data_IF_874088275818
#
_entry.id   IF_874088275818
#
_cell.length_a   1.000
_cell.length_b   1.000
_cell.length_c   1.000
_cell.angle_alpha   90.00
_cell.angle_beta   90.00
_cell.angle_gamma   90.00
#
_symmetry.space_group_name_H-M   'P 1'
#
loop_
_entity.id
_entity.type
_entity.pdbx_description
1 polymer ?
#
# COMPACT_ATOMS: atom_id res chain seq x y z
N UNK A 1 2.66 7.29 -24.49
CA UNK A 1 2.76 5.89 -24.38
C UNK A 1 4.07 5.83 -23.40
N UNK A 2 3.39 5.25 -21.90
CA UNK A 2 4.25 4.63 -20.85
C UNK A 2 5.29 3.16 -21.54
N UNK A 3 6.42 3.76 -22.04
CA UNK A 3 7.53 2.57 -22.08
C UNK A 3 7.12 2.25 -20.64
N UNK A 4 6.61 0.61 -20.38
CA UNK A 4 6.90 -0.07 -18.85
C UNK A 4 7.75 -1.00 -19.53
N UNK A 5 9.47 -0.16 -18.83
CA UNK A 5 10.53 -1.09 -18.80
C UNK A 5 10.44 -2.08 -17.71
N UNK A 6 10.83 -2.74 -17.89
CA UNK A 6 10.27 -4.18 -16.89
C UNK A 6 11.65 -3.93 -15.22
N UNK A 7 11.08 -3.39 -14.32
CA UNK A 7 11.75 -2.69 -13.32
C UNK A 7 11.72 -3.98 -11.90
N UNK A 8 12.35 -2.98 -11.55
CA UNK A 8 12.91 -3.88 -9.90
C UNK A 8 11.49 -4.41 -8.86
N UNK A 9 10.42 -4.12 -9.02
CA UNK A 9 9.35 -4.23 -8.90
C UNK A 9 8.86 -5.58 -9.39
N UNK A 10 8.99 -5.20 -10.43
CA UNK A 10 8.21 -6.92 -11.38
C UNK A 10 9.15 -7.72 -10.98
N UNK A 11 10.50 -7.75 -10.66
CA UNK A 11 11.22 -9.27 -10.75
C UNK A 11 10.62 -9.57 -9.21
N UNK A 12 10.87 -8.81 -8.52
CA UNK A 12 10.24 -9.06 -7.14
C UNK A 12 9.21 -9.93 -7.13
N UNK A 13 7.54 -9.05 -7.49
CA UNK A 13 6.41 -9.73 -7.69
C UNK A 13 6.91 -11.12 -8.00
N UNK A 14 7.56 -11.70 -9.51
CA UNK A 14 7.63 -12.34 -10.18
C UNK A 14 8.67 -13.42 -8.92
N UNK A 15 9.32 -13.10 -8.41
CA UNK A 15 9.94 -13.83 -7.23
C UNK A 15 9.22 -14.34 -6.00
N UNK A 16 7.90 -13.34 -5.65
CA UNK A 16 7.43 -13.93 -4.91
C UNK A 16 6.37 -15.02 -5.60
N UNK A 17 5.81 -15.14 -6.67
CA UNK A 17 5.25 -15.99 -7.44
C UNK A 17 5.84 -16.83 -7.10
N UNK A 18 6.79 -16.98 -8.15
CA UNK A 18 7.57 -18.26 -8.71
C UNK A 18 8.08 -19.17 -7.31
N UNK A 19 8.39 -18.28 -5.88
CA UNK A 19 8.33 -18.89 -4.62
C UNK A 19 7.36 -19.39 -4.29
N UNK A 20 6.38 -18.61 -4.36
CA UNK A 20 4.62 -19.41 -3.87
C UNK A 20 4.81 -20.39 -4.59
N UNK A 21 4.65 -20.82 -6.39
CA UNK A 21 3.91 -21.58 -7.18
C UNK A 21 5.15 -23.22 -6.77
N UNK A 22 6.52 -22.56 -5.97
CA UNK A 22 7.79 -23.80 -6.00
C UNK A 22 6.98 -24.65 -5.05
N UNK A 23 6.89 -23.49 -3.69
CA UNK A 23 6.78 -24.19 -2.74
C UNK A 23 5.50 -25.20 -2.85
N UNK A 24 4.17 -24.29 -3.07
CA UNK A 24 3.01 -25.50 -3.68
C UNK A 24 3.29 -26.45 -4.14
N UNK A 25 4.16 -26.35 -5.24
CA UNK A 25 4.46 -28.32 -6.27
C UNK A 25 5.17 -29.00 -5.07
N UNK A 26 6.60 -28.37 -4.32
CA UNK A 26 6.79 -29.35 -3.58
C UNK A 26 6.03 -29.69 -2.17
N UNK A 27 5.24 -29.05 -1.55
CA UNK A 27 4.22 -29.54 -0.81
C UNK A 27 3.28 -30.10 -1.21
N UNK A 28 2.65 -29.92 -2.10
CA UNK A 28 1.23 -30.37 -2.69
C UNK A 28 0.16 -30.00 -2.15
N UNK A 29 -0.96 -29.55 -2.86
CA UNK A 29 -2.24 -28.67 -2.39
C UNK A 29 -3.16 -29.33 -1.16
N UNK A 30 -3.33 -30.37 -0.81
CA UNK A 30 -3.29 -31.21 0.10
C UNK A 30 -2.71 -30.85 1.95
N UNK A 31 -1.06 -30.33 1.12
CA UNK A 31 -0.72 -30.04 2.62
C UNK A 31 -0.59 -28.67 3.25
N UNK A 32 -0.87 -27.50 1.65
CA UNK A 32 -1.30 -26.63 1.84
C UNK A 32 -2.69 -25.84 2.31
N UNK A 33 -3.62 -26.75 1.96
CA UNK A 33 -5.17 -26.77 1.73
C UNK A 33 -5.29 -27.65 3.74
N UNK A 34 -4.42 -28.20 4.20
CA UNK A 34 -4.30 -28.78 5.57
C UNK A 34 -3.91 -27.71 6.80
N UNK A 35 -2.77 -27.43 6.01
CA UNK A 35 -2.20 -26.02 6.77
C UNK A 35 -2.49 -24.40 7.19
N UNK A 36 -4.14 -24.22 5.66
CA UNK A 36 -4.49 -23.64 6.17
C UNK A 36 -6.01 -23.81 7.42
N UNK A 37 -6.13 -24.97 7.16
CA UNK A 37 -7.68 -25.67 7.83
C UNK A 37 -6.83 -25.48 9.35
N UNK A 38 -5.93 -25.65 9.48
CA UNK A 38 -5.30 -25.51 10.74
C UNK A 38 -4.85 -24.02 11.69
N UNK A 39 -4.20 -23.70 10.72
CA UNK A 39 -4.23 -21.95 11.27
C UNK A 39 -5.48 -21.51 11.80
N UNK A 40 -6.83 -21.60 10.93
CA UNK A 40 -8.02 -21.40 10.66
C UNK A 40 -8.48 -22.09 12.19
N UNK A 41 -8.80 -23.08 11.89
CA UNK A 41 -9.24 -23.82 13.67
C UNK A 41 -8.45 -24.04 14.48
N UNK A 42 -7.22 -23.80 14.71
CA UNK A 42 -6.57 -23.17 16.00
C UNK A 42 -6.88 -21.53 16.23
N UNK A 43 -6.84 -20.64 15.40
CA UNK A 43 -7.87 -19.56 15.76
C UNK A 43 -9.63 -19.63 16.62
N UNK A 44 -10.37 -20.12 15.82
CA UNK A 44 -11.16 -21.14 16.17
C UNK A 44 -11.40 -21.77 17.71
N UNK A 45 -10.17 -22.20 17.44
CA UNK A 45 -10.13 -23.24 19.21
C UNK A 45 -9.85 -21.97 20.20
N UNK A 46 -8.98 -20.85 19.95
CA UNK A 46 -8.62 -19.82 21.04
C UNK A 46 -9.76 -18.56 21.08
N UNK A 47 -11.02 -18.97 19.84
CA UNK A 47 -11.88 -17.53 20.33
C UNK A 47 -12.83 -18.04 21.10
N UNK A 48 -13.17 -19.70 21.01
CA UNK A 48 -14.23 -20.54 21.81
C UNK A 48 -13.57 -21.13 23.15
N UNK A 49 -12.33 -21.08 23.09
CA UNK A 49 -11.50 -21.77 24.24
C UNK A 49 -10.69 -20.68 25.18
N UNK A 50 -10.74 -19.61 24.67
CA UNK A 50 -10.35 -18.76 25.81
C UNK A 50 -10.94 -18.38 26.85
N UNK A 51 -12.87 -18.14 26.78
CA UNK A 51 -13.46 -18.02 27.65
C UNK A 51 -13.29 -19.04 28.92
N UNK A 52 -13.17 -20.53 28.37
CA UNK A 52 -13.09 -21.64 29.32
C UNK A 52 -11.65 -21.26 30.30
N UNK A 53 -10.45 -21.11 29.16
CA UNK A 53 -9.54 -21.50 30.28
C UNK A 53 -8.67 -19.63 30.95
N UNK A 54 -9.46 -19.04 30.49
CA UNK A 54 -9.40 -17.24 31.38
C UNK A 54 -8.89 -17.43 32.53
N UNK A 55 -10.02 -18.14 33.81
CA UNK A 55 -9.66 -18.48 34.91
C UNK A 55 -8.47 -19.14 35.29
N UNK A 56 -8.01 -19.94 34.66
CA UNK A 56 -7.00 -19.90 34.81
C UNK A 56 -5.78 -19.44 34.63
N UNK A 57 -5.68 -18.95 33.59
CA UNK A 57 -4.13 -17.82 33.30
C UNK A 57 -4.37 -16.75 34.56
N UNK A 58 -5.44 -15.98 34.60
CA UNK A 58 -5.42 -15.28 35.91
C UNK A 58 -5.28 -15.56 37.12
N UNK A 59 -5.54 -17.06 37.72
CA UNK A 59 -4.73 -17.50 39.19
C UNK A 59 -2.84 -17.30 39.46
N UNK A 60 -2.06 -17.17 37.88
CA UNK A 60 -0.75 -17.29 37.76
C UNK A 60 -0.67 -16.07 37.13
N UNK A 61 -1.50 -14.76 36.93
CA UNK A 61 -0.49 -13.69 36.31
C UNK A 61 -1.80 -12.19 36.66
N UNK A 62 -1.33 -11.44 37.46
CA UNK A 62 -2.24 -10.63 38.56
C UNK A 62 -2.67 -9.32 37.12
N UNK A 63 -2.01 -9.33 36.08
CA UNK A 63 -2.43 -8.48 35.06
C UNK A 63 -3.62 -9.03 33.98
N UNK A 64 -5.03 -8.91 33.57
CA UNK A 64 -5.79 -9.64 33.37
C UNK A 64 -5.28 -9.55 31.79
N UNK A 65 -4.89 -8.44 31.24
CA UNK A 65 -4.71 -8.91 29.95
C UNK A 65 -3.88 -9.55 29.35
N UNK A 66 -2.55 -9.70 29.93
CA UNK A 66 -1.00 -10.65 30.14
C UNK A 66 -1.82 -12.25 30.19
N UNK A 67 -2.37 -11.98 31.26
CA UNK A 67 -3.00 -13.58 31.41
C UNK A 67 -4.21 -13.67 30.54
N UNK A 68 -4.80 -12.91 29.85
CA UNK A 68 -5.49 -13.63 28.88
C UNK A 68 -4.90 -14.09 27.35
N UNK A 69 -3.48 -13.34 27.21
CA UNK A 69 -2.58 -13.09 25.99
C UNK A 69 -2.00 -14.47 26.20
N UNK A 70 -1.17 -14.36 27.56
CA UNK A 70 -0.59 -15.98 27.47
C UNK A 70 -1.17 -17.30 27.17
N UNK A 71 -2.91 -17.05 27.84
CA UNK A 71 -3.56 -18.19 27.79
C UNK A 71 -4.26 -18.40 25.85
N UNK A 72 -4.40 -17.50 25.53
CA UNK A 72 -4.42 -17.38 24.12
C UNK A 72 -3.17 -17.53 23.16
N UNK A 73 -1.85 -17.57 23.98
CA UNK A 73 -1.09 -18.04 22.79
C UNK A 73 -0.74 -19.38 23.30
N UNK A 74 -1.11 -20.23 24.19
CA UNK A 74 -0.99 -21.39 24.10
C UNK A 74 -1.88 -22.10 23.48
N UNK A 75 -2.91 -21.56 24.22
CA UNK A 75 -4.25 -22.82 23.58
C UNK A 75 -3.86 -22.26 21.90
N UNK A 76 -3.30 -21.44 21.22
CA UNK A 76 -3.09 -21.77 20.04
C UNK A 76 -1.97 -22.48 19.37
N UNK A 77 -0.64 -22.53 20.40
CA UNK A 77 0.54 -22.93 20.18
C UNK A 77 0.56 -25.15 20.12
N UNK A 78 -0.54 -25.58 21.34
CA UNK A 78 -1.09 -26.08 21.08
C UNK A 78 -1.85 -26.82 20.45
N UNK A 79 -3.01 -26.48 20.34
CA UNK A 79 -3.87 -26.19 19.31
C UNK A 79 -3.77 -26.86 17.98
N UNK A 80 -2.32 -25.79 17.26
CA UNK A 80 -1.65 -25.61 15.91
C UNK A 80 -0.93 -27.41 15.73
N UNK A 81 -0.07 -27.31 17.30
CA UNK A 81 0.21 -28.66 17.35
C UNK A 81 -0.12 -29.73 16.79
N UNK A 82 -1.73 -30.31 17.60
CA UNK A 82 -2.19 -31.17 17.02
C UNK A 82 -3.35 -31.19 15.71
N UNK A 83 -2.99 -30.22 14.81
CA UNK A 83 -3.72 -29.97 13.57
C UNK A 83 -2.14 -30.35 12.75
N UNK A 84 -1.01 -30.25 12.98
CA UNK A 84 0.08 -29.90 12.34
C UNK A 84 -0.19 -32.05 12.43
N UNK A 85 -0.11 -32.63 13.80
CA UNK A 85 -0.18 -34.02 13.82
C UNK A 85 -1.21 -34.84 13.42
N UNK A 86 -2.26 -34.30 13.02
CA UNK A 86 -3.33 -34.44 12.35
C UNK A 86 -3.07 -35.18 10.55
N UNK A 87 -2.42 -33.14 10.38
CA UNK A 87 -2.08 -33.14 9.03
C UNK A 87 -1.36 -33.89 8.45
N UNK A 88 -0.09 -34.28 8.86
CA UNK A 88 1.25 -35.22 9.10
C UNK A 88 0.48 -36.98 8.53
N UNK A 89 -0.43 -37.35 9.49
CA UNK A 89 -1.43 -38.28 8.94
C UNK A 89 -1.76 -38.69 7.81
N UNK A 90 -2.60 -37.70 8.09
CA UNK A 90 -3.55 -37.47 6.76
C UNK A 90 -2.80 -37.20 5.41
N UNK A 91 -1.43 -36.90 5.34
CA UNK A 91 -0.54 -36.47 3.91
C UNK A 91 0.18 -37.87 3.74
N UNK A 92 0.30 -38.73 5.16
CA UNK A 92 0.78 -39.79 4.61
C UNK A 92 -0.02 -40.60 4.31
N UNK A 93 -1.41 -41.02 3.93
CA UNK A 93 -2.33 -41.49 3.71
C UNK A 93 -2.30 -41.61 2.05
N UNK A 94 -2.32 -40.06 1.20
CA UNK A 94 -2.33 -39.74 0.41
C UNK A 94 -1.42 -40.06 -0.16
N UNK A 95 -0.54 -39.80 -0.05
CA UNK A 95 0.82 -39.92 -1.10
C UNK A 95 1.20 -41.41 -1.57
N UNK A 96 -0.11 -42.37 -1.04
CA UNK A 96 0.31 -43.63 -1.53
C UNK A 96 -1.01 -44.65 -2.80
N UNK A 97 -1.01 -42.85 -3.16
CA UNK A 97 -1.95 -43.21 -4.84
C UNK A 97 -1.57 -42.41 -6.23
N UNK A 98 -2.29 -42.83 -7.11
CA UNK A 98 -1.77 -41.65 -8.13
C UNK A 98 -2.26 -40.41 -8.09
N UNK A 99 -3.43 -40.06 -7.27
CA UNK A 99 -3.25 -39.24 -6.57
C UNK A 99 -1.84 -38.28 -6.37
N UNK A 100 -0.62 -38.46 -6.26
CA UNK A 100 0.04 -37.84 -5.70
C UNK A 100 0.68 -36.72 -6.92
N UNK A 101 0.50 -36.71 -8.00
CA UNK A 101 1.01 -36.45 -8.97
C UNK A 101 -0.17 -35.01 -9.54
N UNK A 102 -1.21 -35.35 -9.51
CA UNK A 102 -2.52 -34.87 -9.46
C UNK A 102 -2.46 -33.41 -8.00
N UNK A 103 -1.75 -33.77 -6.70
CA UNK A 103 -1.66 -33.24 -5.81
C UNK A 103 -0.71 -32.11 -6.17
N UNK A 104 0.02 -32.10 -6.97
CA UNK A 104 1.33 -31.31 -6.95
C UNK A 104 0.74 -30.16 -8.41
N UNK A 105 0.39 -30.59 -9.21
CA UNK A 105 -0.51 -30.07 -10.42
C UNK A 105 -1.46 -29.06 -9.94
N UNK A 106 -2.55 -29.51 -8.61
CA UNK A 106 -3.35 -27.94 -7.63
C UNK A 106 -2.62 -27.56 -6.98
N UNK A 107 -1.17 -28.53 -6.33
CA UNK A 107 -0.39 -27.60 -5.69
C UNK A 107 0.15 -25.90 -6.34
N UNK A 108 0.38 -26.39 -7.49
CA UNK A 108 0.98 -25.21 -8.71
C UNK A 108 -0.56 -23.96 -8.45
N UNK A 109 -1.86 -24.42 -8.54
CA UNK A 109 -2.75 -23.29 -8.68
C UNK A 109 -3.11 -22.93 -8.01
N UNK A 110 -2.34 -23.63 -6.37
CA UNK A 110 -2.84 -22.77 -5.01
C UNK A 110 -1.55 -22.24 -4.86
N UNK A 111 -0.04 -22.32 -5.14
CA UNK A 111 0.72 -21.61 -4.86
C UNK A 111 0.57 -20.11 -5.99
N UNK A 112 0.10 -20.00 -6.81
CA UNK A 112 -0.19 -19.04 -7.64
C UNK A 112 -1.19 -18.12 -7.32
N UNK A 113 -2.14 -18.63 -6.42
CA UNK A 113 -3.40 -17.80 -6.07
C UNK A 113 -3.10 -17.12 -4.67
N UNK A 114 -2.33 -17.99 -4.05
CA UNK A 114 -1.43 -17.54 -2.44
C UNK A 114 -0.70 -16.75 -2.82
N UNK A 115 0.24 -16.57 -3.91
CA UNK A 115 1.27 -15.41 -3.98
C UNK A 115 0.26 -14.45 -4.83
N UNK A 116 -0.25 -14.25 -5.57
CA UNK A 116 -1.36 -13.00 -5.53
C UNK A 116 -1.95 -12.57 -4.73
N UNK A 117 -2.41 -13.28 -3.77
CA UNK A 117 -3.33 -12.98 -2.82
C UNK A 117 -2.00 -12.23 -1.92
N UNK A 118 -0.84 -12.80 -1.50
CA UNK A 118 0.15 -12.05 -0.52
C UNK A 118 0.60 -10.74 -1.25
N UNK A 119 0.94 -10.30 -2.97
CA UNK A 119 1.41 -9.03 -3.27
C UNK A 119 -0.16 -7.92 -3.75
N UNK A 120 -1.20 -8.49 -3.18
CA UNK A 120 -2.43 -7.49 -3.46
C UNK A 120 -1.90 -7.19 -1.64
N UNK A 121 -1.97 -7.91 -1.06
CA UNK A 121 -2.33 -7.70 0.76
C UNK A 121 -0.76 -6.59 0.94
N UNK A 122 0.32 -6.83 0.50
CA UNK A 122 1.95 -6.14 0.67
C UNK A 122 1.46 -4.76 -0.19
N UNK A 123 0.56 -4.84 -1.58
CA UNK A 123 0.04 -3.27 -1.95
C UNK A 123 -0.56 -2.81 -1.48
N UNK A 124 -1.41 -3.15 -0.64
CA UNK A 124 -2.42 -2.93 0.32
C UNK A 124 -1.85 -2.35 1.32
N UNK A 125 -0.89 -3.00 2.17
CA UNK A 125 -0.10 -2.48 3.21
C UNK A 125 1.02 -1.45 3.08
N UNK A 126 1.40 -1.08 1.17
CA UNK A 126 2.23 0.05 1.11
C UNK A 126 0.83 1.13 0.84
N UNK A 127 -0.53 1.26 0.75
CA UNK A 127 -0.73 2.21 0.46
C UNK A 127 -1.78 2.86 1.46
N UNK A 128 -1.51 1.83 2.58
CA UNK A 128 -2.08 1.84 4.39
C UNK A 128 -1.11 2.82 4.88
N UNK A 129 0.26 2.24 4.46
CA UNK A 129 1.60 3.48 5.26
C UNK A 129 1.78 4.83 4.51
N UNK A 130 1.79 4.62 3.35
CA UNK A 130 1.85 5.77 2.43
C UNK A 130 0.79 5.86 1.61
N UNK A 131 0.81 7.87 1.72
CA UNK A 131 -0.10 8.30 1.33
C UNK A 131 0.18 8.39 -0.55
N UNK A 132 -0.76 8.83 -1.29
CA UNK A 132 -0.77 8.30 -2.65
C UNK A 132 0.54 9.40 -3.19
N UNK A 133 0.60 10.81 -2.89
CA UNK A 133 1.57 11.39 -3.59
C UNK A 133 2.85 10.73 -3.07
N UNK A 134 3.28 9.66 -2.33
CA UNK A 134 4.71 9.78 -1.82
C UNK A 134 4.56 8.06 -2.24
N UNK A 135 3.80 7.29 -2.84
CA UNK A 135 4.15 5.81 -3.63
C UNK A 135 5.20 6.16 -4.61
N UNK A 136 6.59 5.48 -4.19
CA UNK A 136 7.47 5.40 -5.36
C UNK A 136 7.15 5.68 -6.98
N UNK A 137 7.70 6.36 -7.66
CA UNK A 137 7.30 6.12 -8.88
C UNK A 137 7.57 4.51 -9.43
N UNK A 138 8.21 4.06 -9.29
CA UNK A 138 8.62 2.64 -9.42
C UNK A 138 7.78 1.68 -9.18
N UNK A 139 6.95 1.72 -8.02
CA UNK A 139 5.55 1.01 -7.89
C UNK A 139 4.58 0.98 -8.99
N UNK A 140 4.68 2.70 -9.34
CA UNK A 140 3.54 2.56 -10.06
C UNK A 140 3.18 2.59 -11.29
N UNK A 141 4.57 2.78 -11.79
CA UNK A 141 5.41 1.83 -13.33
C UNK A 141 5.50 1.00 -13.71
N UNK A 142 5.65 -0.19 -12.63
CA UNK A 142 5.49 -1.85 -12.58
C UNK A 142 4.29 -1.93 -13.14
N UNK A 143 4.39 -3.11 -14.19
CA UNK A 143 3.65 -3.66 -15.41
C UNK A 143 2.59 -4.14 -14.33
N UNK A 144 3.16 -5.53 -13.79
CA UNK A 144 1.71 -5.77 -12.87
C UNK A 144 1.09 -4.75 -11.40
N UNK A 145 1.04 -3.25 -11.66
CA UNK A 145 0.44 -2.34 -11.21
C UNK A 145 -1.21 -1.85 -11.32
N UNK A 146 -1.54 -2.58 -12.83
CA UNK A 146 -2.66 -2.46 -13.05
C UNK A 146 -3.83 -3.90 -12.42
N UNK A 147 -2.66 -5.28 -12.04
CA UNK A 147 -3.52 -6.35 -11.63
C UNK A 147 -3.47 -6.39 -10.40
N UNK A 148 -2.41 -5.41 -9.58
CA UNK A 148 -2.54 -4.97 -8.02
C UNK A 148 -3.78 -4.37 -7.94
N UNK A 149 -3.69 -3.30 -8.38
CA UNK A 149 -5.30 -2.09 -8.10
C UNK A 149 -6.20 -2.88 -8.69
N UNK A 150 -6.29 -3.85 -9.38
CA UNK A 150 -7.59 -4.91 -9.82
C UNK A 150 -7.97 -5.42 -8.53
N UNK A 151 -7.07 -6.77 -8.16
CA UNK A 151 -7.32 -7.29 -6.67
C UNK A 151 -7.23 -6.66 -5.55
N UNK A 152 -6.58 -5.50 -5.17
CA UNK A 152 -6.94 -5.18 -4.32
C UNK A 152 -8.14 -4.24 -4.11
N UNK A 153 -8.63 -3.75 -5.21
CA UNK A 153 -10.09 -3.38 -5.47
C UNK A 153 -11.38 -4.13 -4.96
N UNK A 154 -11.21 -5.44 -5.26
CA UNK A 154 -12.13 -6.60 -5.11
C UNK A 154 -11.69 -6.99 -3.25
N UNK A 155 -10.66 -7.18 -2.61
CA UNK A 155 -10.08 -7.40 -1.40
C UNK A 155 -10.40 -6.52 -0.28
N UNK A 156 -10.49 -4.83 -1.09
CA UNK A 156 -11.04 -3.44 -0.37
C UNK A 156 -12.54 -3.49 -0.02
N UNK A 157 -13.50 -4.15 -0.99
CA UNK A 157 -14.61 -4.49 -0.61
C UNK A 157 -14.83 -5.47 0.40
N UNK A 158 -14.42 -6.33 0.91
CA UNK A 158 -14.36 -7.28 2.33
C UNK A 158 -13.51 -6.43 3.44
N UNK A 159 -12.99 -5.29 2.82
CA UNK A 159 -12.46 -5.00 4.07
C UNK A 159 -13.87 -3.39 4.97
N UNK A 160 -14.44 -3.27 6.14
CA UNK A 160 -14.87 -2.13 6.23
C UNK A 160 -14.49 -0.82 6.52
N UNK A 161 -15.41 -0.63 5.71
CA UNK A 161 -14.78 1.07 5.26
C UNK A 161 -14.11 2.14 6.29
N UNK A 162 -14.37 1.74 7.44
CA UNK A 162 -13.64 2.49 8.75
C UNK A 162 -12.07 2.05 8.65
N UNK A 163 -11.69 1.45 8.21
CA UNK A 163 -10.51 0.94 7.96
C UNK A 163 -9.50 1.67 6.80
N UNK A 164 -10.13 1.70 5.85
CA UNK A 164 -9.69 2.82 4.21
C UNK A 164 -9.02 3.61 4.73
N UNK A 165 -8.08 4.25 4.62
CA UNK A 165 -7.39 5.56 4.50
C UNK A 165 -8.36 6.33 3.76
N UNK A 166 -9.34 6.98 4.39
CA UNK A 166 -10.01 7.89 3.65
C UNK A 166 -9.29 9.03 2.81
N UNK A 167 -9.64 8.77 1.70
CA UNK A 167 -9.19 9.83 0.30
C UNK A 167 -9.76 11.15 1.07
N UNK A 168 -8.85 11.51 1.62
CA UNK A 168 -8.59 13.03 2.02
C UNK A 168 -8.25 13.78 0.64
N UNK A 169 -9.51 14.26 0.32
CA UNK A 169 -9.67 14.97 -0.98
C UNK A 169 -8.45 14.35 -2.32
N UNK A 170 -9.01 13.99 -3.35
CA UNK A 170 -8.90 13.92 -4.61
C UNK A 170 -9.90 15.28 -4.98
N UNK A 171 -8.98 16.24 -5.30
CA UNK A 171 -8.98 17.51 -5.64
C UNK A 171 -10.46 17.67 -7.35
N UNK A 172 -10.99 17.07 -6.79
CA UNK A 172 -12.35 17.10 -7.77
C UNK A 172 -13.39 17.86 -7.36
N UNK A 173 -12.89 19.43 -7.51
CA UNK A 173 -13.68 20.46 -7.64
C UNK A 173 -15.09 19.93 -7.89
N UNK A 174 -15.54 19.98 -6.09
CA UNK A 174 -17.20 19.63 -6.57
C UNK A 174 -18.20 20.67 -7.54
N UNK A 175 -18.81 20.97 -8.42
CA UNK A 175 -19.19 21.75 -8.88
C UNK A 175 -20.51 22.51 -8.45
N UNK A 176 -20.80 21.79 -7.23
CA UNK A 176 -21.44 22.42 -5.93
C UNK A 176 -21.00 23.06 -5.41
N UNK A 177 -19.20 23.14 -5.03
CA UNK A 177 -18.09 23.59 -4.69
C UNK A 177 -17.82 25.17 -5.14
N UNK A 178 -17.81 24.77 -6.60
CA UNK A 178 -17.47 25.95 -7.39
C UNK A 178 -18.31 26.99 -7.62
N UNK A 179 -20.06 26.67 -7.44
CA UNK A 179 -20.40 27.63 -7.33
C UNK A 179 -21.08 28.22 -6.19
N UNK A 180 -20.81 28.54 -5.25
CA UNK A 180 -20.70 28.45 -3.86
C UNK A 180 -19.61 29.62 -3.88
N UNK A 181 -18.16 29.43 -4.17
CA UNK A 181 -17.17 29.79 -4.15
C UNK A 181 -17.26 31.12 -5.35
N UNK A 182 -17.59 31.05 -6.18
CA UNK A 182 -17.78 31.75 -7.15
C UNK A 182 -19.36 33.10 -6.45
N UNK A 183 -20.10 32.54 -6.04
CA UNK A 183 -21.34 33.30 -5.21
C UNK A 183 -21.02 34.07 -4.36
N UNK A 184 -19.61 33.48 -3.53
CA UNK A 184 -18.86 34.32 -2.09
C UNK A 184 -17.80 35.04 -2.71
N UNK A 185 -17.21 35.15 -3.50
CA UNK A 185 -15.99 36.04 -4.49
C UNK A 185 -17.23 36.95 -5.79
N UNK A 186 -18.10 36.71 -5.65
CA UNK A 186 -18.38 37.56 -7.05
C UNK A 186 -18.76 39.02 -6.37
N UNK A 187 -19.56 39.06 -5.03
CA UNK A 187 -19.84 40.52 -4.82
C UNK A 187 -18.37 41.49 -4.32
N UNK A 188 -17.59 40.90 -4.21
CA UNK A 188 -16.54 41.42 -4.41
C UNK A 188 -15.26 41.89 -5.22
N UNK A 189 -15.85 41.24 -6.63
CA UNK A 189 -15.21 41.24 -8.04
C UNK A 189 -15.84 43.13 -8.49
N UNK A 190 -17.26 43.31 -7.99
CA UNK A 190 -18.42 44.14 -8.37
C UNK A 190 -17.03 45.34 -7.42
N UNK A 191 -16.88 45.02 -6.27
CA UNK A 191 -16.10 46.32 -5.31
C UNK A 191 -14.79 46.67 -6.37
N UNK A 192 -13.87 45.70 -6.40
CA UNK A 192 -12.52 45.71 -7.04
C UNK A 192 -12.44 46.69 -8.41
N UNK A 193 -13.80 46.13 -9.37
CA UNK A 193 -13.77 46.82 -10.64
C UNK A 193 -14.25 47.85 -10.72
N UNK A 194 -15.11 48.57 -9.14
CA UNK A 194 -15.83 49.81 -8.74
C UNK A 194 -14.26 50.70 -8.76
N UNK A 195 -13.39 50.09 -7.97
CA UNK A 195 -12.24 50.75 -7.29
C UNK A 195 -11.03 50.81 -8.43
N UNK A 196 -11.25 50.03 -9.55
CA UNK A 196 -10.44 49.75 -10.43
C UNK A 196 -10.65 51.27 -11.92
N UNK A 197 -11.96 50.99 -11.81
CA UNK A 197 -12.48 51.95 -12.79
C UNK A 197 -12.92 53.60 -12.20
N UNK A 198 -12.06 54.00 -10.84
CA UNK A 198 -11.39 54.99 -10.08
C UNK A 198 -10.15 55.45 -10.22
N UNK A 199 -9.14 54.23 -10.79
CA UNK A 199 -8.31 54.83 -10.86
C UNK A 199 -8.01 55.13 -12.30
N UNK A 200 -7.58 56.87 -12.21
CA UNK A 200 -7.15 56.99 -13.52
C UNK A 200 -5.77 56.23 -14.54
N UNK A 201 -5.88 55.89 -15.37
CA UNK A 201 -4.51 55.25 -15.83
C UNK A 201 -3.18 55.85 -15.61
N UNK A 202 -2.24 55.11 -15.14
CA UNK A 202 -0.84 55.80 -15.02
C UNK A 202 -0.27 56.02 -16.40
N UNK A 203 -0.12 57.04 -16.97
CA UNK A 203 0.70 57.07 -18.32
C UNK A 203 1.78 56.55 -18.30
N UNK A 204 2.19 55.20 -19.18
CA UNK A 204 3.73 54.63 -19.31
C UNK A 204 4.39 56.28 -19.88
N UNK A 205 4.99 55.93 -18.51
CA UNK A 205 6.76 56.38 -18.75
C UNK A 205 7.72 56.07 -19.44
N UNK A 206 8.29 56.23 -20.57
CA UNK A 206 9.23 55.76 -21.51
C UNK A 206 10.65 55.42 -20.81
N UNK A 207 11.28 54.45 -21.42
CA UNK A 207 12.40 53.73 -20.73
C UNK A 207 13.57 54.79 -20.88
N UNK A 208 13.93 55.20 -19.71
CA UNK A 208 15.11 56.35 -19.47
C UNK A 208 16.12 55.38 -18.91
N UNK A 209 16.37 54.37 -18.78
CA UNK A 209 17.77 53.77 -18.13
C UNK A 209 18.61 53.21 -19.70
N UNK A 210 19.47 53.84 -20.23
CA UNK A 210 20.41 53.76 -20.89
C UNK A 210 21.60 54.55 -20.90
N UNK A 211 21.57 55.12 -20.28
CA UNK A 211 23.01 56.13 -19.32
C UNK A 211 23.96 55.72 -18.32
N UNK A 212 23.65 55.33 -17.72
CA UNK A 212 24.29 54.39 -16.58
C UNK A 212 25.06 53.31 -16.58
N UNK A 213 24.93 52.70 -18.14
CA UNK A 213 25.56 51.30 -18.32
C UNK A 213 26.89 51.53 -19.33
N UNK A 214 26.97 52.78 -19.45
CA UNK A 214 28.33 53.18 -20.71
C UNK A 214 29.45 53.61 -19.77
N UNK A 215 29.11 53.90 -18.33
CA UNK A 215 29.62 54.41 -17.38
C UNK A 215 30.58 53.31 -16.63
N UNK A 216 29.95 52.29 -16.30
CA UNK A 216 30.11 51.02 -15.87
C UNK A 216 31.13 50.12 -16.42
N UNK A 217 31.19 50.31 -17.54
CA UNK A 217 31.93 49.40 -18.82
C UNK A 217 33.15 50.34 -18.74
N UNK A 218 33.77 50.90 -18.72
CA UNK A 218 35.06 51.94 -18.95
C UNK A 218 35.77 52.26 -17.69
N UNK A 219 35.53 51.49 -16.16
CA UNK A 219 35.71 51.52 -14.99
C UNK A 219 36.81 50.42 -14.84
N UNK A 220 36.14 49.21 -15.39
CA UNK A 220 36.73 47.89 -15.15
C UNK A 220 37.91 47.03 -16.38
N UNK A 221 38.89 48.08 -17.18
CA UNK A 221 40.04 47.94 -17.89
C UNK A 221 41.05 49.25 -17.99
N UNK A 222 41.13 48.84 -16.79
CA UNK A 222 42.57 49.95 -16.45
C UNK A 222 43.21 49.62 -15.57
N UNK A 223 43.84 47.83 -15.25
CA UNK A 223 44.91 47.70 -14.25
C UNK A 223 44.91 46.44 -14.05
N UNK A 224 46.01 45.55 -14.94
CA UNK A 224 46.78 44.32 -15.21
C UNK A 224 47.65 44.46 -16.74
N UNK A 225 48.54 45.85 -16.61
CA UNK A 225 49.23 45.50 -17.67
C UNK A 225 50.77 45.88 -16.66
N UNK A 226 51.63 45.49 -16.52
CA UNK A 226 53.02 45.85 -15.98
C UNK A 226 53.28 45.25 -14.42
N UNK A 227 54.18 44.06 -14.72
CA UNK A 227 55.31 43.99 -14.20
C UNK A 227 55.97 42.53 -14.46
N UNK A 228 56.82 42.99 -15.48
CA UNK A 228 58.40 42.26 -16.08
C UNK A 228 58.63 41.38 -14.81
#
# INVERSE_FOLDING_TARGET
MISSTFNSVDLVILAIIGLSIFIGIWRGATREVLGMVGWIGAFVIVFYGLPLFRPLGRQYIESPMVADAVVAIILFIVSLGVFILISRLISSSVKGSIFGSLDRSLGLVFGFIRGAIVICILFLGITFFYLPDQIPQTILAARFTPLMMQGSGEIKRLIPHDYLPQKHAQSTINPLDAKDLIKSRLPTLEDTVKTLSTLKPVSQKKPEEKQDIEDLILTNTTDDDLTH
#
